data_IF_571872892544
#
_entry.id   IF_571872892544
#
_cell.length_a   1.000
_cell.length_b   1.000
_cell.length_c   1.000
_cell.angle_alpha   90.00
_cell.angle_beta   90.00
_cell.angle_gamma   90.00
#
_symmetry.space_group_name_H-M   'P 1'
#
loop_
_entity.id
_entity.type
_entity.pdbx_description
1 polymer ?
#
# COMPACT_ATOMS: atom_id res chain seq x y z
N UNK A 1 -52.07 10.28 32.52
CA UNK A 1 -53.21 10.22 31.63
C UNK A 1 -52.68 9.49 29.95
N UNK A 2 -52.97 8.55 29.72
CA UNK A 2 -52.76 7.99 28.36
C UNK A 2 -54.27 8.18 27.78
N UNK A 3 -54.02 8.24 26.52
CA UNK A 3 -55.04 7.72 25.31
C UNK A 3 -53.85 8.00 24.12
N UNK A 4 -54.34 7.29 23.05
CA UNK A 4 -55.25 5.60 22.44
C UNK A 4 -55.04 5.67 20.75
N UNK A 5 -54.62 4.68 20.43
CA UNK A 5 -55.49 3.28 20.14
C UNK A 5 -55.97 4.44 18.31
N UNK A 6 -55.58 3.55 17.29
CA UNK A 6 -56.01 1.59 17.04
C UNK A 6 -55.53 1.75 15.38
N UNK A 7 -55.09 0.34 15.07
CA UNK A 7 -55.43 -0.14 13.70
C UNK A 7 -56.30 0.36 13.12
N UNK A 8 -56.19 -0.08 11.46
CA UNK A 8 -55.70 -1.21 10.83
C UNK A 8 -56.20 -1.38 9.57
N UNK A 9 -55.95 -2.50 8.89
CA UNK A 9 -56.12 -2.80 7.74
C UNK A 9 -57.27 -3.17 7.13
N UNK A 10 -57.26 -2.74 5.58
CA UNK A 10 -58.24 -3.31 4.79
C UNK A 10 -57.56 -4.00 3.28
N UNK A 11 -57.79 -5.18 2.71
CA UNK A 11 -57.74 -5.33 1.42
C UNK A 11 -59.06 -5.54 0.80
N UNK A 12 -59.25 -5.40 -0.02
CA UNK A 12 -60.24 -6.20 -1.25
C UNK A 12 -60.43 -5.40 -2.70
N UNK A 13 -60.32 -6.79 -3.60
CA UNK A 13 -61.30 -6.83 -4.83
C UNK A 13 -61.22 -5.77 -6.13
N UNK A 14 -61.05 -6.16 -7.27
CA UNK A 14 -61.68 -6.34 -9.00
C UNK A 14 -62.72 -6.13 -9.11
N UNK A 15 -63.57 -5.83 -10.09
CA UNK A 15 -63.00 -5.54 -11.19
C UNK A 15 -63.57 -4.92 -12.37
N UNK A 16 -63.21 -5.06 -13.73
CA UNK A 16 -63.79 -4.95 -15.12
C UNK A 16 -64.81 -3.77 -15.90
N UNK A 17 -64.48 -3.49 -16.81
CA UNK A 17 -65.09 -3.38 -17.87
C UNK A 17 -66.13 -1.74 -18.74
N UNK A 18 -65.23 -1.69 -19.74
CA UNK A 18 -66.02 -0.85 -20.59
C UNK A 18 -66.71 0.32 -20.82
N UNK A 19 -66.99 1.39 -21.64
CA UNK A 19 -67.14 1.28 -23.09
C UNK A 19 -67.02 2.60 -23.82
N UNK A 20 -66.38 3.23 -25.10
CA UNK A 20 -66.90 4.09 -26.37
C UNK A 20 -67.14 4.86 -25.79
N UNK A 21 -66.12 6.06 -26.55
CA UNK A 21 -66.44 6.39 -27.62
C UNK A 21 -67.27 7.51 -27.94
N UNK A 22 -67.70 9.28 -27.81
CA UNK A 22 -68.39 9.90 -28.40
C UNK A 22 -68.28 10.51 -29.43
N UNK A 23 -68.95 10.29 -30.41
CA UNK A 23 -68.98 10.96 -31.48
C UNK A 23 -69.24 12.50 -31.10
N UNK A 24 -68.41 13.02 -32.09
CA UNK A 24 -68.87 14.44 -32.52
C UNK A 24 -69.23 14.81 -34.31
N UNK A 25 -70.37 14.88 -34.36
CA UNK A 25 -71.27 15.84 -35.62
C UNK A 25 -70.67 16.92 -35.93
N UNK A 26 -70.13 16.83 -36.67
CA UNK A 26 -70.36 18.88 -37.64
C UNK A 26 -70.37 18.70 -39.24
N UNK A 27 -71.77 19.22 -39.57
CA UNK A 27 -72.78 19.19 -40.75
C UNK A 27 -71.97 20.41 -41.27
N UNK A 28 -72.02 20.40 -42.78
CA UNK A 28 -71.95 21.61 -44.02
C UNK A 28 -70.83 22.73 -43.83
N UNK A 29 -70.34 22.90 -44.86
CA UNK A 29 -70.44 22.95 -45.70
C UNK A 29 -69.72 23.15 -47.37
N UNK A 30 -69.95 22.81 -47.91
CA UNK A 30 -69.52 22.27 -49.66
C UNK A 30 -68.62 24.09 -50.23
N UNK A 31 -67.74 23.78 -51.11
CA UNK A 31 -66.91 24.13 -52.02
C UNK A 31 -65.89 23.22 -52.77
N UNK A 32 -65.43 22.85 -53.81
CA UNK A 32 -64.30 21.82 -54.46
C UNK A 32 -63.33 22.90 -55.18
N UNK A 33 -62.40 22.17 -54.83
CA UNK A 33 -60.82 22.84 -55.55
C UNK A 33 -59.32 22.66 -54.91
N UNK A 34 -58.61 21.45 -55.57
CA UNK A 34 -57.80 21.17 -55.07
C UNK A 34 -56.97 22.19 -54.85
N UNK A 35 -55.71 22.21 -53.98
CA UNK A 35 -54.93 21.35 -53.30
C UNK A 35 -53.29 21.27 -53.66
N UNK A 36 -52.73 22.53 -53.02
CA UNK A 36 -51.31 22.63 -52.34
C UNK A 36 -50.72 23.54 -51.65
N UNK A 37 -50.12 23.22 -51.16
CA UNK A 37 -48.67 23.88 -49.88
C UNK A 37 -48.99 24.82 -48.89
N UNK A 38 -49.18 24.57 -47.56
CA UNK A 38 -47.81 25.31 -46.97
C UNK A 38 -47.48 24.97 -45.64
N UNK A 39 -45.67 24.87 -45.26
CA UNK A 39 -45.47 23.95 -44.26
C UNK A 39 -45.04 24.80 -43.35
N UNK A 40 -45.51 24.21 -41.67
CA UNK A 40 -44.54 24.87 -40.25
C UNK A 40 -45.26 26.24 -39.59
N UNK A 41 -45.14 25.91 -38.38
CA UNK A 41 -43.62 25.73 -37.52
C UNK A 41 -43.76 25.03 -36.28
N UNK A 42 -43.37 24.20 -35.75
CA UNK A 42 -42.80 23.36 -34.68
C UNK A 42 -42.99 24.43 -33.11
N UNK A 43 -42.74 23.86 -32.26
CA UNK A 43 -42.11 24.32 -30.86
C UNK A 43 -42.95 23.33 -29.81
N UNK A 44 -42.04 22.35 -28.89
CA UNK A 44 -40.91 22.04 -28.46
C UNK A 44 -41.00 22.37 -26.85
N UNK A 45 -41.46 21.16 -25.89
CA UNK A 45 -40.96 21.31 -24.72
C UNK A 45 -41.00 19.89 -24.00
N UNK A 46 -40.04 19.25 -23.81
CA UNK A 46 -39.60 17.96 -22.72
C UNK A 46 -39.90 16.82 -23.20
N UNK A 47 -39.37 16.32 -24.07
CA UNK A 47 -39.00 14.87 -23.92
C UNK A 47 -38.06 14.50 -23.19
N UNK A 48 -38.23 14.43 -21.87
CA UNK A 48 -37.44 14.00 -20.89
C UNK A 48 -37.40 12.22 -20.98
N UNK A 49 -37.16 11.92 -21.96
CA UNK A 49 -36.26 10.50 -21.83
C UNK A 49 -35.01 10.63 -22.71
N UNK A 50 -34.11 10.85 -22.46
CA UNK A 50 -32.53 10.37 -22.56
C UNK A 50 -32.68 8.81 -23.10
N UNK A 51 -32.67 8.63 -23.98
CA UNK A 51 -31.97 7.22 -24.83
C UNK A 51 -30.67 7.17 -24.95
N UNK A 52 -30.30 7.05 -23.94
CA UNK A 52 -28.69 6.67 -24.07
C UNK A 52 -28.32 6.25 -25.27
N UNK A 53 -27.70 6.52 -26.46
CA UNK A 53 -27.62 6.25 -27.40
C UNK A 53 -26.52 5.02 -27.63
N UNK A 54 -26.45 3.77 -28.47
CA UNK A 54 -25.67 3.05 -28.86
C UNK A 54 -24.20 3.45 -28.62
N UNK A 55 -23.83 4.46 -29.39
CA UNK A 55 -22.71 5.34 -29.65
C UNK A 55 -22.22 6.09 -28.05
N UNK A 56 -22.60 6.11 -27.36
CA UNK A 56 -22.62 7.00 -25.94
C UNK A 56 -21.95 5.92 -24.76
N UNK A 57 -22.72 4.64 -25.21
CA UNK A 57 -22.31 3.42 -24.11
C UNK A 57 -21.27 3.17 -24.30
N UNK A 58 -20.97 3.19 -25.72
CA UNK A 58 -19.47 2.75 -26.37
C UNK A 58 -18.32 3.58 -25.93
N UNK A 59 -18.79 4.82 -25.79
CA UNK A 59 -17.85 5.77 -25.35
C UNK A 59 -17.74 5.53 -24.15
N UNK A 60 -18.33 5.41 -23.32
CA UNK A 60 -18.23 5.47 -21.91
C UNK A 60 -17.51 4.04 -21.54
N UNK A 61 -18.14 2.57 -22.28
CA UNK A 61 -17.34 1.72 -21.89
C UNK A 61 -15.78 1.63 -22.47
N UNK A 62 -15.29 2.44 -23.44
CA UNK A 62 -14.07 2.71 -23.91
C UNK A 62 -13.38 3.46 -22.97
N UNK A 63 -14.13 4.45 -22.37
CA UNK A 63 -13.01 5.53 -21.72
C UNK A 63 -12.94 4.71 -20.08
N UNK A 64 -13.80 4.09 -19.56
CA UNK A 64 -13.92 3.20 -18.29
C UNK A 64 -12.76 2.10 -18.39
N UNK A 65 -12.48 1.43 -19.54
CA UNK A 65 -11.83 0.58 -19.75
C UNK A 65 -10.17 1.53 -19.80
N UNK A 66 -9.98 2.45 -20.48
CA UNK A 66 -8.56 3.32 -20.87
C UNK A 66 -8.41 3.96 -19.07
N UNK A 67 -9.58 4.24 -18.49
CA UNK A 67 -8.84 4.84 -16.84
C UNK A 67 -8.69 3.46 -16.22
N UNK A 68 -8.89 2.43 -16.77
CA UNK A 68 -8.99 1.35 -15.55
C UNK A 68 -7.42 0.40 -15.65
N UNK A 69 -7.44 0.70 -17.28
CA UNK A 69 -5.70 0.76 -17.24
C UNK A 69 -4.51 1.53 -17.47
N UNK A 70 -4.99 2.87 -17.39
CA UNK A 70 -4.07 3.91 -17.09
C UNK A 70 -3.93 3.93 -15.74
N UNK A 71 -4.66 4.35 -14.93
CA UNK A 71 -4.88 3.92 -13.36
C UNK A 71 -3.35 3.14 -13.11
N UNK A 72 -3.44 1.96 -12.89
CA UNK A 72 -2.58 1.43 -12.49
C UNK A 72 -0.89 1.31 -12.75
N UNK A 73 -0.83 2.41 -14.22
CA UNK A 73 0.35 2.59 -14.28
C UNK A 73 0.61 4.53 -13.90
N UNK A 74 -0.21 4.98 -13.91
CA UNK A 74 -0.10 5.95 -13.26
C UNK A 74 -0.02 6.25 -11.84
N UNK A 75 -0.83 5.43 -10.95
CA UNK A 75 -0.47 4.82 -9.51
C UNK A 75 0.88 4.34 -9.75
N UNK A 76 1.52 3.14 -10.20
CA UNK A 76 2.81 3.28 -10.02
C UNK A 76 3.69 4.17 -10.17
N UNK A 77 3.58 5.27 -11.25
CA UNK A 77 4.62 6.20 -11.69
C UNK A 77 4.38 7.01 -10.08
N UNK A 78 3.04 7.43 -9.74
CA UNK A 78 2.92 8.29 -8.93
C UNK A 78 3.64 7.82 -7.20
N UNK A 79 3.57 6.62 -7.59
CA UNK A 79 4.17 5.99 -6.19
C UNK A 79 5.49 6.06 -6.55
N UNK A 80 6.03 5.63 -7.71
CA UNK A 80 7.51 5.86 -7.81
C UNK A 80 8.33 7.24 -7.79
N UNK A 81 7.31 8.19 -8.18
CA UNK A 81 7.50 9.88 -8.23
C UNK A 81 7.78 10.08 -6.58
N UNK A 82 6.81 9.65 -6.09
CA UNK A 82 6.80 10.11 -4.13
C UNK A 82 7.96 9.06 -3.29
N UNK A 83 8.36 8.33 -3.77
CA UNK A 83 9.23 7.69 -3.50
C UNK A 83 10.74 8.06 -3.89
N UNK A 84 10.57 8.82 -4.86
CA UNK A 84 11.75 9.61 -5.45
C UNK A 84 11.82 11.13 -5.07
N UNK A 85 10.78 11.64 -4.57
CA UNK A 85 10.83 13.16 -3.69
C UNK A 85 10.83 12.83 -2.34
N UNK A 86 10.41 11.97 -1.72
CA UNK A 86 10.49 11.53 -0.15
C UNK A 86 12.20 10.69 -0.51
N UNK A 87 13.01 10.85 0.61
CA UNK A 87 14.11 10.31 0.20
C UNK A 87 13.80 8.62 0.68
N UNK A 88 13.08 7.98 0.23
CA UNK A 88 12.39 6.56 0.41
C UNK A 88 13.89 5.90 0.74
N UNK A 89 14.34 5.58 1.99
CA UNK A 89 15.75 4.36 2.41
C UNK A 89 14.95 3.44 2.33
N UNK A 90 15.80 2.44 1.07
CA UNK A 90 15.32 1.21 1.22
C UNK A 90 15.76 0.23 2.12
N UNK A 91 14.86 -0.41 2.57
CA UNK A 91 14.35 -1.42 3.61
C UNK A 91 14.80 -2.46 3.67
N UNK A 92 15.74 -2.95 4.23
CA UNK A 92 17.15 -3.90 4.70
C UNK A 92 18.37 -3.33 3.75
N UNK A 93 18.28 -2.38 3.52
CA UNK A 93 19.85 -2.05 2.64
C UNK A 93 21.44 -1.97 3.86
N UNK A 94 20.15 -1.51 5.36
CA UNK A 94 21.59 -1.62 6.10
C UNK A 94 21.23 -2.39 7.18
N UNK A 95 21.75 -3.17 8.44
CA UNK A 95 21.84 -4.59 9.31
C UNK A 95 22.18 -4.19 10.76
N UNK A 96 22.07 -4.33 11.73
CA UNK A 96 22.33 -4.11 13.27
C UNK A 96 22.88 -5.50 12.90
N UNK A 97 24.05 -6.24 13.77
CA UNK A 97 24.45 -7.43 13.90
C UNK A 97 24.90 -7.39 15.63
N UNK A 98 24.43 -8.17 16.03
CA UNK A 98 24.80 -8.81 17.89
C UNK A 98 25.76 -9.70 17.86
N UNK A 99 26.72 -8.95 18.40
CA UNK A 99 27.92 -10.45 18.28
C UNK A 99 28.05 -10.65 20.12
N UNK A 100 27.97 -11.82 20.65
CA UNK A 100 28.64 -11.77 22.24
C UNK A 100 29.76 -12.19 21.78
N UNK A 101 31.00 -11.33 23.07
CA UNK A 101 32.07 -11.79 23.62
C UNK A 101 32.40 -12.04 25.19
N UNK A 102 33.28 -13.26 24.93
CA UNK A 102 33.44 -13.59 26.50
C UNK A 102 34.20 -12.56 27.68
N UNK A 103 35.40 -11.55 27.38
CA UNK A 103 35.68 -10.86 27.55
C UNK A 103 35.39 -8.68 27.07
N UNK A 104 35.37 -7.70 27.70
CA UNK A 104 35.49 -6.59 27.47
C UNK A 104 36.43 -5.80 26.62
N UNK A 105 38.00 -7.17 26.67
CA UNK A 105 39.04 -6.64 25.73
C UNK A 105 38.60 -6.80 24.34
N UNK A 106 38.42 -8.34 24.65
CA UNK A 106 38.19 -9.22 23.27
C UNK A 106 36.63 -8.42 22.40
N UNK A 107 35.76 -7.77 23.02
CA UNK A 107 34.96 -6.81 22.63
C UNK A 107 35.14 -5.54 21.71
N UNK A 108 36.11 -4.92 22.80
CA UNK A 108 36.83 -4.00 22.09
C UNK A 108 37.78 -4.16 20.84
N UNK A 109 39.04 -5.17 20.93
CA UNK A 109 39.52 -5.72 20.29
C UNK A 109 38.68 -5.83 18.93
N UNK A 110 38.06 -6.77 18.60
CA UNK A 110 36.96 -7.00 17.70
C UNK A 110 36.47 -5.89 16.94
N UNK A 111 35.89 -4.86 17.56
CA UNK A 111 35.12 -3.88 17.34
C UNK A 111 36.29 -2.84 16.58
N UNK A 112 37.65 -2.74 17.22
CA UNK A 112 38.47 -2.12 16.39
C UNK A 112 38.80 -2.49 15.31
N UNK A 113 39.11 -3.69 15.22
CA UNK A 113 39.54 -4.80 13.96
C UNK A 113 38.24 -4.28 12.66
N UNK A 114 37.37 -4.52 13.24
CA UNK A 114 35.96 -4.56 12.30
C UNK A 114 35.89 -3.02 11.62
N UNK A 115 36.50 -2.29 12.67
CA UNK A 115 35.64 -0.51 11.99
C UNK A 115 37.14 -0.09 11.01
N UNK A 116 38.45 -0.53 11.97
CA UNK A 116 39.79 -0.36 10.69
C UNK A 116 39.36 -0.94 9.43
N UNK A 117 39.08 -2.10 9.38
CA UNK A 117 39.12 -2.41 8.02
C UNK A 117 37.71 -2.09 7.35
N UNK A 118 37.05 -1.04 8.22
CA UNK A 118 36.05 -0.47 7.41
C UNK A 118 34.77 -1.20 6.81
N UNK A 119 34.85 -2.32 7.64
CA UNK A 119 33.42 -3.55 7.91
C UNK A 119 32.15 -2.52 8.44
N UNK A 120 32.10 -2.18 9.63
CA UNK A 120 31.21 -1.58 10.30
C UNK A 120 31.37 0.22 9.98
N UNK A 121 30.25 0.74 10.65
CA UNK A 121 30.01 2.15 10.38
C UNK A 121 30.34 2.45 12.16
N UNK A 122 29.49 1.72 12.69
CA UNK A 122 29.54 2.02 14.43
C UNK A 122 28.70 0.41 14.99
N UNK A 123 30.00 0.47 15.98
CA UNK A 123 30.16 -0.61 17.22
C UNK A 123 29.65 0.10 18.87
N UNK A 124 28.67 -0.34 19.20
CA UNK A 124 28.09 0.04 20.50
C UNK A 124 28.97 -0.96 21.56
N UNK A 125 29.26 -0.94 22.54
CA UNK A 125 29.71 -1.78 23.27
C UNK A 125 28.96 -1.54 24.89
N UNK A 126 27.95 -2.80 25.08
CA UNK A 126 27.04 -2.42 25.94
C UNK A 126 28.02 -3.38 27.36
N UNK A 127 27.74 -2.86 28.52
CA UNK A 127 28.22 -3.24 29.89
C UNK A 127 28.24 -4.91 29.46
N UNK A 128 29.16 -5.36 30.55
CA UNK A 128 28.72 -6.93 31.25
C UNK A 128 27.54 -7.47 31.52
N UNK A 129 26.65 -8.17 30.60
CA UNK A 129 25.68 -9.07 31.03
C UNK A 129 25.60 -10.53 30.79
N UNK A 130 24.66 -11.12 31.94
CA UNK A 130 24.47 -12.74 31.88
C UNK A 130 23.78 -13.12 31.02
N UNK A 131 24.40 -14.37 30.39
CA UNK A 131 23.84 -15.31 29.02
C UNK A 131 23.70 -16.83 29.92
N UNK A 132 22.17 -17.07 30.54
CA UNK A 132 22.05 -18.78 30.94
C UNK A 132 21.94 -19.46 29.69
N UNK A 133 21.97 -20.33 29.31
CA UNK A 133 22.41 -21.43 27.71
C UNK A 133 22.20 -23.05 28.20
N UNK A 134 21.78 -23.59 27.47
CA UNK A 134 22.40 -25.26 27.94
C UNK A 134 23.45 -25.81 26.57
N UNK A 135 23.90 -26.24 27.73
CA UNK A 135 24.92 -27.19 27.49
C UNK A 135 25.20 -28.76 28.18
N UNK A 136 25.33 -29.62 27.05
CA UNK A 136 25.28 -30.94 27.63
C UNK A 136 24.24 -31.56 28.37
N UNK A 137 23.33 -30.53 28.15
CA UNK A 137 22.01 -31.48 29.25
C UNK A 137 21.98 -30.42 30.21
N UNK A 138 22.70 -29.45 31.04
CA UNK A 138 22.75 -28.41 32.32
C UNK A 138 22.66 -26.70 32.07
N UNK A 139 21.78 -26.32 32.70
CA UNK A 139 21.84 -24.77 32.36
C UNK A 139 23.37 -24.27 33.08
N UNK A 140 23.95 -23.90 32.24
CA UNK A 140 25.13 -22.98 32.21
C UNK A 140 24.97 -21.23 32.68
N UNK A 141 25.63 -20.55 33.15
CA UNK A 141 25.77 -19.11 33.03
C UNK A 141 26.81 -18.58 32.51
N UNK A 142 27.28 -17.96 32.22
CA UNK A 142 28.29 -16.94 31.70
C UNK A 142 28.31 -15.90 31.83
N UNK A 143 29.52 -14.87 32.11
CA UNK A 143 29.37 -13.42 32.01
C UNK A 143 30.32 -12.71 30.40
N UNK A 144 29.47 -12.14 29.39
CA UNK A 144 29.37 -11.66 28.01
C UNK A 144 29.19 -10.55 28.00
N UNK A 145 30.13 -9.93 26.85
CA UNK A 145 29.98 -8.25 26.41
C UNK A 145 29.30 -8.58 25.19
N UNK A 146 28.12 -7.84 25.04
CA UNK A 146 27.30 -7.83 23.33
C UNK A 146 27.55 -6.77 22.94
N UNK A 147 27.80 -6.56 21.43
CA UNK A 147 28.49 -6.14 20.66
C UNK A 147 27.09 -5.39 20.10
N UNK A 148 26.88 -4.24 19.79
CA UNK A 148 25.51 -3.79 18.80
C UNK A 148 26.63 -3.10 16.88
N UNK A 149 26.56 -3.81 16.17
CA UNK A 149 27.58 -3.24 15.19
C UNK A 149 26.33 -2.65 14.19
N UNK A 150 26.55 -1.72 13.35
CA UNK A 150 25.61 -1.51 11.94
C UNK A 150 26.69 -0.85 11.43
N UNK A 151 26.23 -1.91 9.97
CA UNK A 151 26.33 -1.85 9.01
C UNK A 151 25.73 -2.01 7.90
N UNK A 152 26.55 -2.11 6.53
CA UNK A 152 25.52 -2.45 5.22
C UNK A 152 24.77 -3.68 4.87
N UNK A 153 24.07 -3.75 4.91
CA UNK A 153 24.16 -5.43 4.57
C UNK A 153 24.61 -6.86 3.99
N UNK A 154 24.83 -5.93 2.47
CA UNK A 154 26.14 -6.63 1.99
C UNK A 154 27.52 -6.96 2.73
N UNK A 155 27.69 -6.39 3.94
CA UNK A 155 29.33 -6.41 4.49
C UNK A 155 28.59 -7.83 5.61
N UNK A 156 27.51 -8.43 5.88
CA UNK A 156 27.09 -8.66 6.74
C UNK A 156 28.30 -10.22 6.84
N UNK A 157 28.32 -10.71 5.91
CA UNK A 157 28.61 -12.39 5.31
C UNK A 157 30.48 -11.97 5.33
N UNK A 158 30.83 -11.00 5.06
CA UNK A 158 32.60 -10.81 4.83
C UNK A 158 32.91 -10.53 6.50
N UNK A 159 31.73 -9.67 7.45
CA UNK A 159 32.00 -9.37 8.86
C UNK A 159 32.13 -10.59 9.48
N UNK A 160 30.97 -11.58 9.44
CA UNK A 160 30.31 -12.92 9.72
C UNK A 160 32.10 -13.44 9.65
N UNK A 161 32.47 -13.47 8.52
CA UNK A 161 33.82 -14.64 8.37
C UNK A 161 35.26 -14.10 9.27
N UNK A 162 34.83 -12.90 8.68
CA UNK A 162 36.29 -11.73 9.62
C UNK A 162 36.42 -12.14 10.96
N UNK A 163 34.99 -11.88 11.72
CA UNK A 163 35.05 -12.42 13.33
C UNK A 163 35.27 -14.30 13.79
N UNK A 164 34.56 -14.67 13.01
CA UNK A 164 34.83 -15.88 12.85
C UNK A 164 36.42 -16.15 13.16
N UNK A 165 37.11 -15.52 11.87
CA UNK A 165 38.60 -16.27 12.12
C UNK A 165 39.21 -15.35 13.65
N UNK A 166 38.94 -14.43 14.01
CA UNK A 166 39.59 -14.04 15.05
C UNK A 166 38.88 -14.34 16.53
N UNK A 167 37.95 -14.14 16.62
CA UNK A 167 36.86 -14.65 17.83
C UNK A 167 37.58 -16.08 18.68
N UNK A 168 37.36 -15.81 19.82
CA UNK A 168 38.18 -16.85 20.64
C UNK A 168 37.15 -18.33 20.84
N UNK A 169 35.88 -17.86 20.81
CA UNK A 169 34.92 -19.56 20.88
C UNK A 169 35.16 -19.96 18.97
N UNK A 170 35.00 -21.26 18.96
CA UNK A 170 34.88 -21.91 17.63
C UNK A 170 33.44 -21.28 17.26
N UNK A 171 31.96 -21.13 17.47
CA UNK A 171 31.31 -20.71 16.56
C UNK A 171 30.66 -19.81 18.04
N UNK A 172 30.90 -18.56 17.82
CA UNK A 172 30.29 -17.45 17.96
C UNK A 172 28.95 -17.21 17.91
N UNK A 173 27.82 -16.45 19.03
CA UNK A 173 26.92 -16.42 18.72
C UNK A 173 27.01 -14.52 17.77
N UNK A 174 26.57 -14.95 16.28
CA UNK A 174 26.38 -13.27 15.59
C UNK A 174 25.19 -13.56 14.87
N UNK A 175 24.37 -12.71 15.15
CA UNK A 175 23.06 -12.37 14.94
C UNK A 175 22.93 -10.85 13.82
N UNK A 176 22.00 -11.43 12.96
CA UNK A 176 21.83 -9.72 12.07
C UNK A 176 20.49 -9.70 11.76
N UNK A 177 19.45 -8.13 11.83
CA UNK A 177 18.70 -7.42 11.84
C UNK A 177 18.54 -6.54 11.01
N UNK A 178 17.42 -6.40 9.81
CA UNK A 178 17.83 -5.64 8.74
C UNK A 178 16.83 -4.46 9.32
N UNK A 179 17.74 -3.28 8.84
CA UNK A 179 17.16 -2.05 8.91
C UNK A 179 15.74 -1.44 8.34
N UNK A 180 14.76 -1.99 8.88
CA UNK A 180 13.35 -1.45 7.92
C UNK A 180 13.49 0.37 7.46
N UNK A 181 13.30 0.83 8.84
CA UNK A 181 13.87 2.69 8.57
C UNK A 181 14.90 3.69 9.53
N UNK A 182 14.90 4.44 9.22
CA UNK A 182 15.58 5.35 10.21
C UNK A 182 15.67 6.69 9.16
N UNK A 183 16.49 7.64 10.60
CA UNK A 183 16.91 8.96 9.66
C UNK A 183 17.95 8.80 8.58
N UNK A 184 17.32 9.25 7.45
CA UNK A 184 17.79 9.37 6.35
C UNK A 184 19.51 9.84 6.27
N UNK A 185 19.71 10.99 7.16
CA UNK A 185 21.16 11.17 7.28
C UNK A 185 22.32 10.08 7.94
N UNK A 186 21.27 9.55 8.96
CA UNK A 186 22.16 8.38 9.41
C UNK A 186 22.52 7.33 8.75
N UNK A 187 21.32 7.21 7.71
CA UNK A 187 21.87 5.39 6.88
C UNK A 187 22.31 6.02 6.24
N UNK A 188 22.65 7.52 5.47
CA UNK A 188 23.28 8.22 4.52
C UNK A 188 24.97 7.82 5.35
N UNK A 189 24.76 8.06 6.60
CA UNK A 189 26.69 8.32 6.96
C UNK A 189 27.12 7.18 7.45
N UNK A 190 26.19 5.63 7.46
CA UNK A 190 26.43 4.73 7.29
C UNK A 190 27.53 4.10 5.94
N UNK A 191 27.00 4.49 4.94
CA UNK A 191 26.88 4.24 3.82
C UNK A 191 28.57 5.04 3.11
N UNK A 192 28.79 6.09 3.92
CA UNK A 192 30.03 7.00 3.60
C UNK A 192 31.23 6.65 4.41
N UNK A 193 30.26 5.84 5.82
CA UNK A 193 31.74 5.06 6.62
C UNK A 193 31.98 3.88 5.87
N UNK A 194 31.37 2.90 4.78
CA UNK A 194 31.14 1.47 4.55
C UNK A 194 30.90 1.89 2.89
N UNK A 195 32.23 1.56 2.57
CA UNK A 195 32.14 1.62 1.26
C UNK A 195 31.98 0.38 0.18
N UNK A 196 31.25 0.41 -0.77
CA UNK A 196 31.24 -1.18 -1.09
C UNK A 196 32.87 -1.60 -1.63
N UNK A 197 32.52 -2.82 -1.48
CA UNK A 197 34.34 -3.55 -2.02
C UNK A 197 33.77 -4.04 -3.57
#
# INVERSE_FOLDING_TARGET
MHCALTSGLWTANQPASTRVASTCEVNYSVSEGHGMDWFCPRCRTDQMSRSMTRTQLLVIFWTLILTMMLYPMLSMLAVQMYTALSSSYVAGHHSVLLINCPTEQTAKDIGRHIMEKRMAACVNILPRTSTMFYWKGEIQDASEILLLVRTRTSMIQQLTDFVNAIHPYQTPEILSFPIQDGSHSYLKWIDDAVPDV
#
